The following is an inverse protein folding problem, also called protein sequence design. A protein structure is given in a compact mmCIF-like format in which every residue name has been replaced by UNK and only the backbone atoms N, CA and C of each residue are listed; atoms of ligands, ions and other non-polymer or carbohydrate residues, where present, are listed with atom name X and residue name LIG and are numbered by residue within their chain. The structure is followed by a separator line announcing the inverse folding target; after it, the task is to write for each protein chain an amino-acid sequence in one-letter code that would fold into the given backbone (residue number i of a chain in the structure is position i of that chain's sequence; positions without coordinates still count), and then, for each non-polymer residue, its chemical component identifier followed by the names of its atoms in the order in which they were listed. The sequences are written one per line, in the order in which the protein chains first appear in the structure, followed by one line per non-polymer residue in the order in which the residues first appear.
data_IF_406372166549
#
_entry.id   IF_406372166549
#
_cell.length_a   1.000
_cell.length_b   1.000
_cell.length_c   1.000
_cell.angle_alpha   90.00
_cell.angle_beta   90.00
_cell.angle_gamma   90.00
#
_symmetry.space_group_name_H-M   'P 1'
#
loop_
_entity.id
_entity.type
_entity.pdbx_description
1 polymer ?
#
# COMPACT_ATOMS: atom_id res chain seq x y z
N UNK A 1 25.21 5.25 -2.09
CA UNK A 1 25.02 6.77 -0.88
C UNK A 1 25.07 7.51 -1.18
N UNK A 2 24.15 8.85 -1.24
CA UNK A 2 23.92 10.22 -1.66
C UNK A 2 22.76 10.85 -1.87
N UNK A 3 22.68 11.70 -0.41
CA UNK A 3 21.71 12.57 -0.47
C UNK A 3 19.98 13.10 -0.60
N UNK A 4 19.58 11.99 0.73
CA UNK A 4 17.99 12.22 0.60
C UNK A 4 18.32 13.19 2.23
N UNK A 5 19.27 13.82 1.82
CA UNK A 5 19.24 14.86 2.89
C UNK A 5 19.31 16.47 2.40
N UNK A 6 18.44 17.38 2.82
CA UNK A 6 18.07 18.92 2.69
C UNK A 6 17.80 19.31 1.34
N UNK A 7 16.30 19.00 1.18
CA UNK A 7 15.46 20.54 1.09
C UNK A 7 14.35 20.19 0.64
N UNK A 8 13.07 19.60 1.24
CA UNK A 8 11.92 19.40 1.47
C UNK A 8 11.85 18.97 2.56
N UNK A 9 10.82 19.65 3.58
CA UNK A 9 10.41 18.92 4.85
C UNK A 9 9.54 17.66 4.87
N UNK A 10 10.03 16.99 5.10
CA UNK A 10 9.36 15.30 5.42
C UNK A 10 7.70 15.65 5.33
N UNK A 11 7.18 16.45 5.71
CA UNK A 11 5.64 16.21 5.55
C UNK A 11 4.96 17.43 4.16
N UNK A 12 6.10 18.30 3.45
CA UNK A 12 5.58 18.54 1.92
C UNK A 12 6.51 17.82 1.05
N UNK A 13 6.88 16.41 1.14
CA UNK A 13 7.21 16.25 0.03
C UNK A 13 6.53 14.91 -0.03
N UNK A 14 5.98 14.24 0.81
CA UNK A 14 4.73 13.45 0.50
C UNK A 14 3.49 13.92 0.03
N UNK A 15 3.40 15.16 0.86
CA UNK A 15 2.12 16.09 0.10
C UNK A 15 2.11 16.25 -1.00
N UNK A 16 3.37 16.85 -1.78
CA UNK A 16 3.57 17.17 -3.25
C UNK A 16 3.58 16.30 -4.09
N UNK A 17 4.01 14.82 -3.72
CA UNK A 17 4.22 13.65 -4.50
C UNK A 17 2.54 13.31 -4.63
N UNK A 18 1.85 13.27 -3.32
CA UNK A 18 0.53 13.00 -3.63
C UNK A 18 -0.37 13.67 -4.26
N UNK A 19 -0.14 15.18 -4.53
CA UNK A 19 -0.51 16.26 -5.10
C UNK A 19 -0.40 16.07 -6.65
N UNK A 20 0.96 15.59 -7.15
CA UNK A 20 1.11 15.40 -8.30
C UNK A 20 0.22 13.97 -8.89
N UNK A 21 0.21 13.04 -7.77
CA UNK A 21 -0.46 11.37 -8.38
C UNK A 21 -1.93 12.37 -7.93
N UNK A 22 -2.39 13.05 -7.43
CA UNK A 22 -4.05 13.50 -7.66
C UNK A 22 -3.92 13.98 -9.35
N UNK A 23 -3.33 15.08 -9.13
CA UNK A 23 -3.07 15.90 -10.87
C UNK A 23 -3.52 14.85 -11.71
N UNK A 24 -2.26 13.88 -11.84
CA UNK A 24 -2.68 12.50 -12.50
C UNK A 24 -3.56 11.95 -12.91
N UNK A 25 -4.11 11.33 -11.80
CA UNK A 25 -5.26 10.67 -11.55
C UNK A 25 -6.79 11.06 -11.99
N UNK A 26 -6.61 12.71 -11.65
CA UNK A 26 -7.83 13.85 -12.31
C UNK A 26 -8.70 13.44 -10.93
N UNK A 27 -9.40 14.30 -10.58
CA UNK A 27 -10.60 14.50 -9.61
C UNK A 27 -11.52 13.30 -9.91
N UNK A 28 -11.81 13.13 -10.61
CA UNK A 28 -13.28 12.89 -11.11
C UNK A 28 -12.79 10.59 -11.08
N UNK A 29 -12.31 10.60 -10.35
CA UNK A 29 -11.05 9.00 -10.49
C UNK A 29 -10.91 9.29 -8.96
N UNK A 30 -10.63 10.46 -8.39
CA UNK A 30 -10.35 10.27 -6.82
C UNK A 30 -11.33 9.80 -5.94
N UNK A 31 -12.65 9.89 -5.79
CA UNK A 31 -13.44 9.14 -5.11
C UNK A 31 -13.33 7.19 -5.36
N UNK A 32 -12.89 7.22 -6.05
CA UNK A 32 -12.88 5.56 -6.61
C UNK A 32 -11.61 5.09 -5.88
N UNK A 33 -10.55 5.43 -5.77
CA UNK A 33 -9.26 5.34 -5.24
C UNK A 33 -9.16 5.72 -3.60
N UNK A 34 -9.98 6.62 -3.10
CA UNK A 34 -9.51 7.26 -1.88
C UNK A 34 -8.76 6.55 -0.74
N UNK A 35 -10.31 5.34 -0.71
CA UNK A 35 -10.20 4.48 0.28
C UNK A 35 -8.56 3.80 -0.03
N UNK A 36 -7.77 3.43 -0.96
CA UNK A 36 -6.78 2.78 -1.46
C UNK A 36 -5.54 3.84 -1.02
N UNK A 37 -5.45 4.91 -1.29
CA UNK A 37 -4.54 5.87 -1.40
C UNK A 37 -3.39 5.51 -0.46
N UNK A 38 -3.68 5.17 0.84
CA UNK A 38 -2.49 4.84 1.94
C UNK A 38 -1.95 3.58 1.71
N UNK A 39 -2.43 2.85 0.84
CA UNK A 39 -1.93 1.43 0.15
C UNK A 39 -1.03 0.94 -0.84
N UNK A 40 -1.56 2.14 -1.61
CA UNK A 40 -0.56 2.67 -3.03
C UNK A 40 0.77 2.68 -2.66
N UNK A 41 2.02 2.09 -3.07
CA UNK A 41 3.81 2.29 -3.31
C UNK A 41 4.03 3.60 -3.98
N UNK A 42 4.21 5.11 -3.47
CA UNK A 42 4.76 5.91 -4.40
C UNK A 42 6.48 6.04 -4.10
N UNK A 43 7.20 6.02 -5.23
CA UNK A 43 8.51 6.49 -4.82
C UNK A 43 8.74 7.70 -6.11
N UNK A 44 9.42 8.59 -5.61
CA UNK A 44 10.16 10.11 -6.52
C UNK A 44 11.37 9.73 -6.48
N UNK A 45 12.07 10.37 -7.80
CA UNK A 45 13.54 10.61 -7.98
C UNK A 45 13.43 11.90 -8.69
N UNK A 46 14.07 12.46 -8.14
CA UNK A 46 14.91 13.77 -8.49
C UNK A 46 15.85 13.80 -9.55
N UNK A 47 15.91 14.25 -10.83
CA UNK A 47 16.92 14.17 -11.78
C UNK A 47 16.99 15.15 -12.73
N UNK A 48 17.87 16.09 -13.02
CA UNK A 48 18.08 17.30 -13.43
C UNK A 48 16.94 18.42 -13.24
N UNK A 49 16.63 18.46 -12.15
CA UNK A 49 15.40 19.41 -11.66
C UNK A 49 13.95 18.80 -12.59
N UNK A 50 13.97 17.57 -12.51
CA UNK A 50 12.74 16.76 -12.90
C UNK A 50 12.25 15.87 -12.10
N UNK A 51 10.95 15.77 -11.40
CA UNK A 51 10.40 14.68 -9.88
C UNK A 51 9.80 13.91 -11.10
N UNK A 52 10.65 12.75 -11.00
CA UNK A 52 9.88 11.56 -11.61
C UNK A 52 9.40 10.69 -10.18
N UNK A 53 8.04 10.57 -10.42
CA UNK A 53 7.03 9.91 -9.82
C UNK A 53 6.98 8.29 -10.38
N UNK A 54 6.91 7.33 -9.20
CA UNK A 54 6.62 6.22 -9.55
C UNK A 54 6.01 5.51 -8.88
N UNK A 55 4.54 4.37 -9.52
CA UNK A 55 4.17 3.61 -8.44
C UNK A 55 4.67 2.18 -8.63
N UNK A 56 4.56 1.10 -7.82
CA UNK A 56 4.25 -0.12 -7.55
C UNK A 56 3.04 -0.45 -7.53
N UNK A 57 2.86 -1.48 -8.67
CA UNK A 57 1.71 -1.85 -8.80
C UNK A 57 2.15 -3.28 -8.34
N UNK A 58 1.60 -3.76 -7.38
CA UNK A 58 1.26 -5.39 -6.78
C UNK A 58 0.74 -6.50 -8.05
N UNK A 59 -0.07 -6.29 -8.90
CA UNK A 59 -0.12 -6.80 -9.37
C UNK A 59 0.36 -7.66 -10.75
N UNK A 60 1.51 -6.32 -11.02
CA UNK A 60 2.36 -6.07 -12.16
C UNK A 60 3.65 -7.04 -11.18
N UNK A 61 3.87 -6.64 -9.92
CA UNK A 61 5.25 -6.69 -9.23
C UNK A 61 6.37 -5.98 -9.78
N UNK A 62 5.69 -4.84 -10.45
CA UNK A 62 6.84 -4.04 -11.17
C UNK A 62 6.65 -2.21 -10.65
N UNK A 63 7.66 -1.55 -10.57
CA UNK A 63 7.88 0.02 -10.50
C UNK A 63 7.67 0.12 -11.90
N UNK A 64 5.99 0.95 -12.24
CA UNK A 64 6.27 2.11 -13.34
C UNK A 64 6.18 3.05 -12.80
N UNK A 65 6.51 4.06 -14.20
CA UNK A 65 6.35 5.91 -13.88
C UNK A 65 5.33 6.22 -14.30
N UNK A 66 4.61 6.93 -13.89
CA UNK A 66 3.50 7.30 -13.64
C UNK A 66 3.54 8.98 -14.32
N UNK A 67 4.24 9.84 -13.82
CA UNK A 67 4.51 11.27 -14.10
C UNK A 67 5.67 11.69 -13.78
N UNK A 68 6.42 13.03 -14.55
CA UNK A 68 7.30 13.81 -14.44
C UNK A 68 6.90 14.95 -14.48
N UNK A 69 7.39 15.28 -12.91
CA UNK A 69 7.55 16.72 -12.78
C UNK A 69 8.31 17.71 -12.68
N UNK A 70 8.50 19.06 -13.89
CA UNK A 70 9.60 19.43 -13.99
C UNK A 70 9.39 20.75 -12.78
N UNK A 71 10.26 20.68 -12.12
CA UNK A 71 10.44 21.68 -10.64
C UNK A 71 11.17 23.31 -10.73
N UNK A 72 11.37 23.84 -12.22
CA UNK A 72 10.84 24.92 -12.61
C UNK A 72 10.57 25.84 -12.98
N UNK A 73 9.81 24.73 -14.17
CA UNK A 73 8.19 25.59 -14.83
C UNK A 73 7.03 25.14 -14.09
N UNK A 74 7.34 23.91 -13.35
CA UNK A 74 6.11 23.43 -12.88
C UNK A 74 5.10 22.56 -12.99
N UNK A 75 5.63 22.29 -14.40
CA UNK A 75 4.35 21.45 -15.47
C UNK A 75 4.57 19.80 -15.15
N UNK A 76 3.54 19.29 -15.26
CA UNK A 76 3.40 17.66 -14.77
C UNK A 76 3.04 17.40 -15.98
N UNK A 77 4.20 16.06 -16.58
CA UNK A 77 3.84 15.36 -17.67
C UNK A 77 3.42 13.94 -17.08
N UNK A 78 2.19 13.44 -17.84
CA UNK A 78 1.91 11.64 -17.50
C UNK A 78 3.07 11.11 -18.38
N UNK A 79 3.09 9.71 -17.51
CA UNK A 79 3.82 9.09 -18.69
C UNK A 79 3.16 7.84 -19.42
N UNK A 80 1.82 8.02 -18.29
CA UNK A 80 0.68 6.63 -18.75
C UNK A 80 -0.54 7.56 -18.90
N UNK A 81 -1.19 7.16 -19.91
CA UNK A 81 -2.62 8.08 -20.50
C UNK A 81 -3.64 7.82 -19.41
N UNK A 82 -4.82 8.38 -18.66
CA UNK A 82 -5.29 8.49 -17.87
C UNK A 82 -6.15 7.31 -18.12
N UNK A 83 -6.60 7.30 -19.19
CA UNK A 83 -7.26 5.79 -18.81
C UNK A 83 -6.37 4.41 -18.85
N UNK A 84 -5.76 4.70 -19.32
CA UNK A 84 -4.66 3.26 -18.93
C UNK A 84 -4.51 2.76 -17.29
N UNK A 85 -4.29 4.31 -16.90
CA UNK A 85 -3.86 4.40 -15.57
C UNK A 85 -4.79 4.14 -14.40
N UNK A 86 -6.14 4.56 -15.01
CA UNK A 86 -7.41 4.29 -14.44
C UNK A 86 -7.62 2.77 -14.05
N UNK A 87 -7.40 1.90 -15.21
CA UNK A 87 -7.40 0.62 -15.70
C UNK A 87 -6.29 -0.11 -14.41
N UNK A 88 -4.76 0.52 -14.80
CA UNK A 88 -4.03 -0.19 -13.47
C UNK A 88 -4.40 0.03 -11.84
N UNK A 89 -5.13 1.03 -11.57
CA UNK A 89 -5.46 1.34 -10.12
C UNK A 89 -6.68 0.66 -9.60
N UNK A 90 -7.63 -0.05 -10.61
CA UNK A 90 -8.53 -0.65 -10.38
C UNK A 90 -7.99 -2.21 -10.16
N UNK A 91 -7.31 -2.45 -10.89
CA UNK A 91 -6.62 -3.94 -10.82
C UNK A 91 -5.95 -3.83 -9.49
N UNK A 92 -5.36 -2.56 -9.58
CA UNK A 92 -4.22 -2.81 -8.49
C UNK A 92 -5.08 -3.09 -7.01
N UNK A 93 -6.77 -2.28 -6.89
CA UNK A 93 -7.46 -2.25 -5.84
C UNK A 93 -8.13 -3.50 -5.35
N UNK A 94 -8.23 -3.90 -6.76
CA UNK A 94 -8.97 -5.43 -6.50
C UNK A 94 -8.10 -6.26 -5.63
N UNK A 95 -6.63 -6.27 -6.44
CA UNK A 95 -5.49 -7.27 -5.85
C UNK A 95 -5.22 -6.62 -4.45
N UNK A 96 -5.31 -5.58 -4.06
CA UNK A 96 -4.74 -4.91 -2.52
C UNK A 96 -5.93 -5.50 -1.34
N UNK A 97 -7.56 -5.67 -1.96
CA UNK A 97 -8.63 -6.38 -1.27
C UNK A 97 -8.26 -8.09 -1.25
N UNK A 98 -8.14 -8.07 -2.48
CA UNK A 98 -7.58 -10.07 -2.30
C UNK A 98 -6.53 -10.57 -1.38
N UNK A 99 -5.32 -9.57 -1.43
CA UNK A 99 -4.35 -9.68 -0.31
C UNK A 99 -4.60 -9.54 1.17
N UNK A 100 -5.62 -8.37 1.02
CA UNK A 100 -5.82 -7.96 2.52
C UNK A 100 -6.95 -9.28 2.88
N UNK A 101 -8.06 -9.83 2.42
CA UNK A 101 -8.84 -11.04 2.70
C UNK A 101 -8.04 -12.24 2.81
N UNK A 102 -6.79 -12.41 2.38
CA UNK A 102 -5.94 -13.81 2.67
C UNK A 102 -5.25 -13.13 3.86
N UNK A 103 -4.67 -12.08 3.97
CA UNK A 103 -3.75 -11.69 5.57
C UNK A 103 -5.19 -12.03 6.44
N UNK A 104 -6.16 -11.31 6.47
CA UNK A 104 -7.17 -11.78 7.22
C UNK A 104 -7.46 -13.28 7.92
N UNK A 105 -7.29 -13.55 6.84
CA UNK A 105 -8.23 -15.57 7.10
C UNK A 105 -6.71 -16.04 7.41
N UNK A 106 -5.52 -15.68 6.91
CA UNK A 106 -4.61 -15.96 7.51
C UNK A 106 -4.30 -15.89 9.53
N UNK A 107 -4.55 -14.77 9.53
CA UNK A 107 -4.57 -13.96 11.02
C UNK A 107 -5.57 -14.72 12.06
N UNK A 108 -7.27 -14.87 11.54
CA UNK A 108 -8.42 -15.63 11.85
C UNK A 108 -7.54 -17.27 12.40
N UNK A 109 -6.85 -17.77 11.04
CA UNK A 109 -6.47 -19.23 11.09
C UNK A 109 -5.53 -19.39 12.35
N UNK A 110 -4.61 -18.26 12.65
CA UNK A 110 -3.57 -18.22 13.70
C UNK A 110 -4.12 -18.09 15.32
N UNK A 111 -5.10 -17.59 15.11
CA UNK A 111 -6.31 -16.59 16.38
C UNK A 111 -7.21 -18.36 17.01
N UNK A 112 -7.48 -18.71 15.93
CA UNK A 112 -8.41 -19.97 16.20
C UNK A 112 -7.55 -21.28 16.38
N UNK A 113 -6.33 -20.88 15.82
CA UNK A 113 -5.14 -22.00 16.77
C UNK A 113 -4.64 -21.70 18.06
N UNK A 114 -4.37 -21.03 18.28
CA UNK A 114 -4.18 -20.19 19.78
C UNK A 114 -5.31 -20.66 20.55
N UNK A 115 -6.72 -20.34 20.31
CA UNK A 115 -7.69 -20.82 21.07
C UNK A 115 -7.92 -21.93 21.30
N UNK A 116 -8.22 -23.17 20.16
CA UNK A 116 -7.71 -24.20 20.48
C UNK A 116 -6.37 -24.65 21.26
N UNK A 117 -5.60 -24.20 21.42
CA UNK A 117 -4.48 -24.89 22.32
C UNK A 117 -5.30 -24.57 23.53
N UNK A 118 -5.09 -23.30 23.99
CA UNK A 118 -5.88 -23.11 25.34
C UNK A 118 -6.68 -24.23 26.11
N UNK A 119 -7.99 -24.18 24.81
CA UNK A 119 -8.38 -24.96 25.56
C UNK A 119 -8.14 -26.50 25.62
N UNK A 120 -7.43 -26.58 24.91
CA UNK A 120 -6.94 -28.33 25.08
C UNK A 120 -5.89 -28.43 26.37
N UNK A 121 -5.29 -27.59 26.68
CA UNK A 121 -4.53 -27.29 27.90
C UNK A 121 -5.41 -27.07 29.02
N UNK A 122 -6.55 -26.30 29.01
CA UNK A 122 -7.48 -26.40 30.25
C UNK A 122 -8.18 -28.05 30.38
N UNK A 123 -8.52 -28.38 29.44
CA UNK A 123 -9.27 -30.11 29.35
C UNK A 123 -8.34 -30.78 29.69
N UNK A 124 -7.28 -30.51 29.53
CA UNK A 124 -6.15 -31.80 29.73
C UNK A 124 -5.76 -30.93 31.64
N UNK A 125 -5.66 -30.23 32.08
CA UNK A 125 -5.50 -29.58 33.37
C UNK A 125 -6.77 -30.50 33.99
N UNK A 126 -7.64 -30.04 33.52
CA UNK A 126 -9.13 -30.68 34.35
C UNK A 126 -8.86 -32.16 34.51
N UNK A 127 -8.64 -32.89 33.42
CA UNK A 127 -8.68 -34.29 33.09
C UNK A 127 -7.88 -35.02 34.37
N UNK A 128 -6.22 -34.14 34.20
CA UNK A 128 -5.00 -34.39 35.04
C UNK A 128 -6.21 -34.33 37.14
N UNK A 129 -6.48 -33.27 36.91
CA UNK A 129 -7.21 -32.93 38.55
C UNK A 129 -8.01 -34.16 38.81
N UNK A 130 -8.95 -34.31 37.98
CA UNK A 130 -9.57 -35.61 37.90
C UNK A 130 -9.27 -36.61 38.34
N UNK A 131 -8.07 -37.38 37.80
CA UNK A 131 -7.60 -38.73 37.56
C UNK A 131 -7.08 -38.48 38.94
N UNK A 132 -5.84 -37.50 39.85
CA UNK A 132 -5.33 -37.66 40.34
C UNK A 132 -6.95 -37.59 41.99
N UNK A 133 -7.46 -37.03 42.01
CA UNK A 133 -8.63 -37.11 43.08
C UNK A 133 -9.62 -38.61 43.07
N UNK A 134 -9.51 -39.69 42.16
CA UNK A 134 -9.94 -40.82 42.11
C UNK A 134 -9.49 -42.04 42.74
#
# INVERSE_FOLDING_TARGET
MGAIKHLVKVNNFDEKIMSIFKDVVGQENLTLIEDFTDFYRLKAELKNDILHVFMFFLHKKKWLKIAEHNMETGETKEMIPKEELKKLLVLENETLLEEANREISRTANIILSLLALILGSISAFLLFEFIENL
#
